data_IF_240644137047
#
_entry.id   IF_240644137047
#
_cell.length_a   1.000
_cell.length_b   1.000
_cell.length_c   1.000
_cell.angle_alpha   90.00
_cell.angle_beta   90.00
_cell.angle_gamma   90.00
#
_symmetry.space_group_name_H-M   'P 1'
#
loop_
_entity.id
_entity.type
_entity.pdbx_description
1 polymer ?
#
# COMPACT_ATOMS: atom_id res chain seq x y z
N UNK A 1 15.27 10.75 7.42
CA UNK A 1 14.36 10.91 6.69
C UNK A 1 13.20 12.12 7.19
N UNK A 2 12.83 11.73 8.75
CA UNK A 2 11.92 12.40 9.52
C UNK A 2 12.02 12.68 10.25
N UNK A 3 13.28 14.35 11.08
CA UNK A 3 13.87 15.01 11.69
C UNK A 3 12.91 14.69 13.04
N UNK A 4 11.64 15.50 13.13
CA UNK A 4 10.65 15.51 14.24
C UNK A 4 10.25 14.67 14.86
N UNK A 5 10.22 13.42 13.92
CA UNK A 5 10.05 12.53 14.76
C UNK A 5 11.18 11.21 15.51
N UNK A 6 12.43 12.13 15.31
CA UNK A 6 13.90 10.89 15.44
C UNK A 6 13.63 10.26 16.90
N UNK A 7 13.50 11.19 17.77
CA UNK A 7 12.86 10.42 19.17
C UNK A 7 12.25 9.37 19.30
N UNK A 8 11.32 9.75 18.86
CA UNK A 8 10.00 8.72 19.07
C UNK A 8 10.08 7.32 18.08
N UNK A 9 10.69 7.29 17.01
CA UNK A 9 11.41 5.99 16.17
C UNK A 9 12.69 5.81 17.05
N UNK A 10 13.44 6.34 17.43
CA UNK A 10 14.34 5.67 18.72
C UNK A 10 14.12 5.13 19.85
N UNK A 11 13.28 5.55 20.21
CA UNK A 11 12.52 4.86 21.59
C UNK A 11 11.65 4.22 20.69
N UNK A 12 10.89 3.55 19.86
CA UNK A 12 10.21 2.76 19.12
C UNK A 12 11.21 1.60 18.72
N UNK A 13 12.13 1.69 18.47
CA UNK A 13 13.12 1.07 17.68
C UNK A 13 12.73 -0.57 17.84
N UNK A 14 12.78 -1.27 19.06
CA UNK A 14 12.69 -2.14 19.77
C UNK A 14 11.27 -2.95 19.11
N UNK A 15 10.50 -2.16 19.35
CA UNK A 15 9.00 -2.40 19.45
C UNK A 15 8.76 -2.66 17.78
N UNK A 16 9.16 -1.77 17.05
CA UNK A 16 9.09 -2.04 15.44
C UNK A 16 9.61 -3.42 15.16
N UNK A 17 10.59 -3.55 15.18
CA UNK A 17 11.50 -5.09 15.36
C UNK A 17 10.26 -5.83 15.09
N UNK A 18 9.95 -6.06 16.73
CA UNK A 18 8.75 -7.14 16.77
C UNK A 18 7.14 -6.99 16.38
N UNK A 19 7.24 -6.14 16.27
CA UNK A 19 5.81 -5.34 15.47
C UNK A 19 5.65 -5.58 13.88
N UNK A 20 6.51 -6.07 13.13
CA UNK A 20 6.99 -5.30 11.66
C UNK A 20 6.93 -4.22 11.24
N UNK A 21 7.36 -3.13 12.27
CA UNK A 21 7.46 -1.68 11.89
C UNK A 21 5.85 -0.95 11.51
N UNK A 22 4.88 -2.22 12.31
CA UNK A 22 3.70 -1.41 12.34
C UNK A 22 3.18 -0.60 13.76
N UNK A 23 2.79 0.90 13.63
CA UNK A 23 2.44 1.15 15.56
C UNK A 23 0.98 0.91 15.45
N UNK A 24 0.62 0.54 17.03
CA UNK A 24 -0.62 0.19 17.35
C UNK A 24 -0.69 0.24 18.92
N UNK A 25 -1.55 1.36 18.69
CA UNK A 25 -1.98 2.33 20.25
C UNK A 25 -2.50 0.94 21.44
N UNK A 26 -2.88 0.06 20.68
CA UNK A 26 -3.69 -1.03 21.84
C UNK A 26 -2.54 -1.87 22.47
N UNK A 27 -1.47 -1.45 21.68
CA UNK A 27 0.17 -2.39 22.57
C UNK A 27 0.29 -1.65 23.43
N UNK A 28 -0.10 -0.81 23.91
CA UNK A 28 0.46 0.34 25.00
C UNK A 28 -0.58 0.70 25.89
N UNK A 29 -1.90 0.31 25.84
CA UNK A 29 -2.99 0.58 26.66
C UNK A 29 -3.71 -0.80 26.82
N UNK A 30 -3.63 -1.66 26.62
CA UNK A 30 -4.00 -3.00 26.72
C UNK A 30 -2.88 -4.15 27.51
N UNK A 31 -3.03 -4.82 28.52
CA UNK A 31 -1.98 -6.07 28.94
C UNK A 31 -2.30 -6.84 27.91
N UNK A 32 -1.25 -7.57 27.33
CA UNK A 32 -1.09 -8.91 26.85
C UNK A 32 -1.73 -9.94 27.21
N UNK A 33 -2.89 -11.03 26.58
CA UNK A 33 -3.71 -11.71 26.91
C UNK A 33 -3.42 -13.07 26.91
N UNK A 34 -2.01 -13.16 26.44
CA UNK A 34 -1.21 -14.58 26.44
C UNK A 34 0.31 -14.23 26.85
N UNK A 35 0.80 -14.40 27.98
CA UNK A 35 2.27 -14.67 28.49
C UNK A 35 3.16 -15.91 27.52
N UNK A 36 3.68 -15.13 26.21
CA UNK A 36 5.30 -15.96 25.63
C UNK A 36 5.69 -15.68 25.78
N UNK A 37 7.41 -16.24 25.43
CA UNK A 37 8.49 -15.45 25.56
C UNK A 37 8.60 -14.14 24.45
N UNK A 38 7.68 -14.36 23.06
CA UNK A 38 7.51 -13.11 22.65
C UNK A 38 6.69 -11.84 22.86
N UNK A 39 5.56 -12.19 23.68
CA UNK A 39 4.78 -11.14 23.89
C UNK A 39 5.14 -10.28 25.35
N UNK A 40 6.13 -11.23 26.58
CA UNK A 40 7.39 -10.77 27.26
C UNK A 40 7.96 -9.26 26.39
N UNK A 41 9.33 -10.12 25.81
CA UNK A 41 9.92 -8.98 24.59
C UNK A 41 8.96 -7.56 24.42
N UNK A 42 8.01 -8.06 23.56
CA UNK A 42 7.13 -6.99 23.53
C UNK A 42 6.42 -6.16 24.26
N UNK A 43 6.26 -6.65 25.46
CA UNK A 43 5.55 -5.89 26.22
C UNK A 43 6.83 -5.06 27.11
N UNK A 44 8.08 -5.49 27.31
CA UNK A 44 9.67 -4.65 27.58
C UNK A 44 9.60 -3.38 26.58
N UNK A 45 9.57 -4.00 25.30
CA UNK A 45 10.16 -2.85 24.38
C UNK A 45 8.46 -1.49 24.59
N UNK A 46 7.43 -2.08 24.73
CA UNK A 46 6.33 -1.36 25.09
C UNK A 46 6.83 -0.35 25.98
N UNK A 47 7.22 -0.82 27.47
CA UNK A 47 7.29 -0.26 28.41
C UNK A 47 8.40 0.81 28.18
N UNK A 48 9.41 0.15 27.62
CA UNK A 48 10.85 1.16 27.32
C UNK A 48 10.02 2.58 26.29
N UNK A 49 9.54 2.12 25.42
CA UNK A 49 8.73 3.34 24.59
C UNK A 49 7.51 4.46 25.10
N UNK A 50 7.11 3.49 26.06
CA UNK A 50 5.49 4.38 26.52
C UNK A 50 5.42 5.69 26.87
N UNK A 51 6.73 6.58 27.73
CA UNK A 51 6.65 7.79 28.02
C UNK A 51 6.52 8.71 26.79
N UNK A 52 7.72 8.46 26.06
CA UNK A 52 7.86 8.98 24.37
C UNK A 52 7.20 8.64 23.46
N UNK A 53 6.24 7.90 23.59
CA UNK A 53 5.10 7.68 22.58
C UNK A 53 3.65 8.71 23.22
N UNK A 54 3.82 8.51 24.94
CA UNK A 54 2.69 9.94 25.31
C UNK A 54 3.11 10.77 24.94
N UNK A 55 4.03 11.34 24.79
CA UNK A 55 4.74 12.80 24.78
C UNK A 55 4.62 13.20 23.49
N UNK A 56 4.87 12.45 22.84
CA UNK A 56 4.74 12.56 21.00
C UNK A 56 3.01 12.88 20.64
N UNK A 57 2.46 11.86 21.25
CA UNK A 57 1.09 11.48 20.78
C UNK A 57 0.41 13.11 21.57
N UNK A 58 0.17 13.58 22.85
CA UNK A 58 0.03 15.08 23.46
C UNK A 58 0.62 16.24 22.16
N UNK A 59 1.86 16.01 21.74
CA UNK A 59 2.90 16.86 21.21
C UNK A 59 1.67 17.14 19.87
N UNK A 60 0.76 15.76 19.31
CA UNK A 60 0.77 15.68 17.55
C UNK A 60 -0.61 16.47 17.96
N UNK A 61 -1.60 15.87 19.07
CA UNK A 61 -3.00 16.38 19.21
C UNK A 61 -2.67 18.21 19.52
N UNK A 62 -1.60 18.53 20.31
CA UNK A 62 -1.29 20.00 20.44
C UNK A 62 -0.84 20.77 19.03
N UNK A 63 -1.57 19.71 18.02
CA UNK A 63 -0.81 20.20 16.51
C UNK A 63 0.51 21.18 16.40
N UNK A 64 1.60 20.63 17.08
CA UNK A 64 2.60 21.03 16.76
C UNK A 64 2.87 20.98 15.27
N UNK A 65 3.38 22.02 14.43
CA UNK A 65 3.34 22.05 13.36
C UNK A 65 4.21 21.51 12.87
N UNK A 66 5.84 21.59 13.09
CA UNK A 66 6.91 20.79 13.02
C UNK A 66 6.80 19.15 12.55
N UNK A 67 5.55 18.08 13.70
CA UNK A 67 5.31 17.00 13.32
C UNK A 67 3.73 16.98 12.32
N UNK A 68 3.17 17.83 12.31
CA UNK A 68 2.03 17.89 11.27
C UNK A 68 2.54 17.73 9.73
N UNK A 69 3.61 18.89 9.73
CA UNK A 69 4.21 18.74 8.04
C UNK A 69 4.87 17.36 7.61
N UNK A 70 5.34 17.04 9.01
CA UNK A 70 6.39 15.48 8.96
C UNK A 70 5.12 14.39 8.48
N UNK A 71 3.92 14.32 9.31
CA UNK A 71 2.75 13.40 9.09
C UNK A 71 2.58 13.53 7.98
N UNK A 72 1.99 14.47 7.38
CA UNK A 72 1.73 14.95 5.58
C UNK A 72 2.90 14.56 4.49
N UNK A 73 4.11 14.88 5.21
CA UNK A 73 5.49 14.55 4.49
C UNK A 73 5.16 12.59 4.36
N UNK A 74 5.01 11.99 5.67
CA UNK A 74 5.01 10.52 5.53
C UNK A 74 3.92 10.18 4.71
N UNK A 75 2.63 10.61 4.68
CA UNK A 75 1.78 10.23 3.99
C UNK A 75 1.77 10.13 3.22
N UNK A 76 2.41 11.16 1.98
CA UNK A 76 2.12 11.48 0.76
C UNK A 76 3.64 10.40 -0.13
N UNK A 77 4.91 10.13 1.10
CA UNK A 77 5.55 8.68 0.57
C UNK A 77 4.93 7.65 1.29
N UNK A 78 3.85 7.34 1.48
CA UNK A 78 2.87 6.03 1.93
C UNK A 78 2.23 5.83 0.83
N UNK A 79 1.66 6.84 0.24
CA UNK A 79 0.51 7.00 -0.66
C UNK A 79 1.17 6.96 -1.98
N UNK A 80 2.39 7.60 -2.46
CA UNK A 80 3.18 7.28 -3.73
C UNK A 80 3.82 5.45 -3.66
N UNK A 81 3.99 5.34 -2.55
CA UNK A 81 4.67 3.58 -2.74
C UNK A 81 3.37 2.37 -2.74
N UNK A 82 2.41 2.93 -2.32
CA UNK A 82 1.35 2.07 -2.02
C UNK A 82 0.24 2.22 -3.60
N UNK A 83 0.69 3.79 -4.31
CA UNK A 83 -0.15 3.37 -5.83
C UNK A 83 0.73 2.48 -6.23
N UNK A 84 2.51 2.44 -6.52
CA UNK A 84 3.36 1.68 -6.91
C UNK A 84 2.95 -0.10 -6.77
N UNK A 85 2.92 -0.35 -5.58
CA UNK A 85 2.53 -1.73 -4.70
C UNK A 85 1.08 -2.46 -5.30
N UNK A 86 -0.38 -1.14 -5.68
CA UNK A 86 -1.05 -1.39 -5.96
C UNK A 86 -0.67 -1.74 -7.63
N UNK A 87 0.18 -0.92 -8.43
CA UNK A 87 0.19 -1.30 -9.62
C UNK A 87 0.56 -2.51 -10.11
N UNK A 88 1.52 -2.79 -9.53
CA UNK A 88 2.76 -4.04 -9.13
C UNK A 88 1.68 -5.16 -9.53
N UNK A 89 0.60 -5.30 -8.23
CA UNK A 89 -0.07 -6.51 -8.05
C UNK A 89 -1.21 -6.37 -8.48
N UNK A 90 -2.28 -5.89 -9.07
CA UNK A 90 -2.59 -5.61 -10.91
C UNK A 90 -1.96 -6.50 -11.96
N UNK A 91 -0.65 -5.72 -12.26
CA UNK A 91 -0.11 -6.57 -13.52
C UNK A 91 0.28 -7.60 -13.08
N UNK A 92 0.56 -8.12 -12.30
CA UNK A 92 0.32 -9.37 -12.20
C UNK A 92 -0.90 -10.35 -12.10
N UNK A 93 -1.90 -10.09 -11.11
CA UNK A 93 -3.03 -10.38 -11.65
C UNK A 93 -3.45 -10.69 -12.81
N UNK A 94 -3.02 -9.40 -13.54
CA UNK A 94 -3.75 -9.94 -15.20
C UNK A 94 -2.75 -9.97 -16.08
N UNK A 95 -2.05 -10.98 -15.56
CA UNK A 95 -0.89 -11.87 -16.68
C UNK A 95 0.08 -10.49 -16.99
N UNK A 96 0.25 -9.62 -17.09
CA UNK A 96 1.05 -8.90 -17.39
C UNK A 96 2.61 -8.69 -16.77
N UNK A 97 2.98 -9.92 -15.46
CA UNK A 97 4.23 -9.87 -14.77
C UNK A 97 4.87 -11.39 -15.17
N UNK A 98 6.35 -11.11 -15.26
CA UNK A 98 7.00 -10.32 -16.40
C UNK A 98 6.06 -10.05 -17.57
N UNK A 99 6.31 -8.61 -18.46
CA UNK A 99 5.89 -8.90 -19.42
C UNK A 99 6.46 -9.27 -20.77
N UNK A 100 6.00 -10.19 -21.43
CA UNK A 100 6.77 -10.98 -22.26
C UNK A 100 5.71 -11.07 -23.86
N UNK A 101 5.62 -10.58 -25.06
CA UNK A 101 7.15 -9.77 -24.75
C UNK A 101 7.02 -8.43 -24.51
N UNK A 102 8.43 -7.76 -24.29
CA UNK A 102 8.48 -6.42 -23.98
C UNK A 102 7.98 -5.98 -24.89
N UNK A 103 7.15 -4.48 -24.84
CA UNK A 103 6.27 -3.94 -25.53
C UNK A 103 7.09 -2.98 -26.65
N UNK A 104 7.11 -2.63 -27.32
CA UNK A 104 8.29 -1.62 -28.65
C UNK A 104 8.12 -0.38 -27.93
N UNK A 105 9.24 -0.36 -28.03
CA UNK A 105 9.54 1.26 -27.77
C UNK A 105 9.86 1.80 -26.21
N UNK A 106 9.43 0.44 -25.56
CA UNK A 106 9.90 0.70 -23.66
C UNK A 106 11.26 0.60 -23.36
N UNK A 107 12.18 1.16 -23.34
CA UNK A 107 13.83 0.80 -22.68
C UNK A 107 13.81 -0.09 -21.39
N UNK A 108 14.82 -0.55 -21.30
CA UNK A 108 15.46 -1.21 -19.99
C UNK A 108 15.02 -0.82 -18.70
N UNK A 109 15.31 1.18 -19.01
CA UNK A 109 15.87 2.03 -17.93
C UNK A 109 14.82 2.77 -17.49
N UNK A 110 14.10 2.76 -18.73
CA UNK A 110 12.40 3.59 -18.37
C UNK A 110 11.23 2.97 -17.08
N UNK A 111 11.30 3.39 -16.03
CA UNK A 111 11.19 3.57 -15.18
C UNK A 111 9.99 4.34 -14.88
N UNK A 112 9.15 5.13 -15.66
CA UNK A 112 8.14 6.00 -15.60
C UNK A 112 6.34 5.38 -15.57
N UNK A 113 6.74 5.00 -14.52
CA UNK A 113 5.46 3.50 -14.20
C UNK A 113 4.06 4.95 -13.96
N UNK A 114 4.50 5.79 -13.63
CA UNK A 114 3.49 7.10 -12.80
C UNK A 114 2.77 7.67 -14.23
N UNK A 115 3.08 7.21 -15.70
CA UNK A 115 2.67 7.77 -16.73
C UNK A 115 1.38 7.02 -17.40
N UNK A 116 0.70 7.06 -16.07
CA UNK A 116 -0.81 6.66 -16.59
C UNK A 116 -1.48 6.79 -17.42
N UNK A 117 -0.92 7.47 -18.17
CA UNK A 117 -1.78 7.78 -19.94
C UNK A 117 -1.52 6.87 -20.81
N UNK A 118 -0.10 5.74 -20.65
CA UNK A 118 0.35 5.05 -21.47
C UNK A 118 -0.51 3.90 -21.65
N UNK A 119 -0.71 2.90 -22.30
CA UNK A 119 -1.35 1.77 -22.53
C UNK A 119 -1.16 0.72 -21.20
N UNK A 120 -1.58 -0.24 -20.90
CA UNK A 120 -1.07 -1.30 -19.84
C UNK A 120 0.26 -2.17 -19.96
N UNK A 121 0.14 -2.53 -20.84
CA UNK A 121 1.35 -3.57 -21.22
C UNK A 121 2.38 -2.29 -20.77
N UNK A 122 2.92 -1.23 -21.63
CA UNK A 122 3.34 -0.73 -21.47
C UNK A 122 3.81 -0.09 -20.05
N UNK A 123 2.71 0.39 -19.06
CA UNK A 123 2.65 0.05 -17.84
C UNK A 123 3.85 -0.52 -16.54
N UNK A 124 2.66 -1.68 -17.10
CA UNK A 124 3.16 -3.02 -16.76
C UNK A 124 4.35 -3.18 -17.23
N UNK A 125 5.46 -3.46 -18.24
CA UNK A 125 6.79 -2.94 -18.33
C UNK A 125 7.68 -2.02 -17.39
N UNK A 126 7.31 -0.72 -17.72
CA UNK A 126 7.96 0.39 -16.65
C UNK A 126 7.98 -0.02 -15.07
N UNK A 127 6.97 -0.62 -14.86
CA UNK A 127 6.25 -0.74 -13.45
C UNK A 127 7.45 -1.81 -12.94
N UNK A 128 7.46 -2.79 -14.04
CA UNK A 128 8.68 -4.11 -13.86
C UNK A 128 10.29 -3.60 -13.72
N UNK A 129 9.86 -3.25 -14.77
CA UNK A 129 12.05 -1.90 -14.92
C UNK A 129 11.71 -1.56 -13.27
N UNK A 130 10.99 -0.54 -12.81
CA UNK A 130 11.51 -0.32 -11.56
C UNK A 130 11.27 -1.21 -10.72
N UNK A 131 10.54 -1.83 -10.23
CA UNK A 131 10.52 -2.92 -9.66
C UNK A 131 12.27 -3.81 -9.53
N UNK A 132 12.35 -4.17 -10.86
CA UNK A 132 13.38 -4.87 -10.84
C UNK A 132 14.81 -4.18 -10.76
N UNK A 133 15.06 -2.89 -11.27
CA UNK A 133 15.95 -1.84 -10.18
C UNK A 133 15.85 -1.70 -9.08
N UNK A 134 14.81 -1.95 -8.11
CA UNK A 134 14.90 -1.28 -6.91
C UNK A 134 15.19 -2.74 -6.13
N UNK A 135 15.13 -3.86 -6.47
CA UNK A 135 15.76 -5.28 -6.03
C UNK A 135 17.43 -5.33 -6.46
N UNK A 136 17.44 -4.90 -7.67
CA UNK A 136 19.17 -4.58 -7.94
C UNK A 136 20.08 -3.78 -7.71
N UNK A 137 19.35 -2.83 -7.29
CA UNK A 137 20.49 -1.33 -6.79
C UNK A 137 20.32 -0.95 -5.21
N UNK A 138 21.50 -1.64 -4.66
CA UNK A 138 21.41 -1.17 -3.20
C UNK A 138 21.20 -0.03 -2.47
N UNK A 139 21.85 1.20 -3.33
CA UNK A 139 21.44 2.41 -2.99
C UNK A 139 20.01 3.26 -3.14
N UNK A 140 19.12 2.17 -3.40
CA UNK A 140 17.96 2.08 -3.47
C UNK A 140 17.02 1.46 -2.21
N UNK A 141 18.03 0.87 -1.72
CA UNK A 141 17.22 0.41 0.15
C UNK A 141 16.75 1.47 0.80
N UNK A 142 17.59 2.55 1.06
CA UNK A 142 17.19 3.59 1.87
C UNK A 142 15.68 4.11 1.44
N UNK A 143 15.47 4.10 0.21
CA UNK A 143 14.25 4.24 -0.23
C UNK A 143 12.91 3.73 0.54
N UNK A 144 13.38 2.04 0.84
CA UNK A 144 12.48 1.43 1.29
C UNK A 144 12.43 1.29 2.41
N UNK A 145 13.53 1.36 3.50
CA UNK A 145 13.29 1.76 4.68
C UNK A 145 12.56 2.89 5.25
N UNK A 146 13.16 4.04 4.12
CA UNK A 146 12.14 5.33 4.11
C UNK A 146 10.48 5.20 4.10
N UNK A 147 9.68 4.30 3.09
CA UNK A 147 8.73 3.77 2.86
C UNK A 147 8.23 3.21 4.14
N UNK A 148 8.89 2.26 5.23
CA UNK A 148 8.45 1.68 6.13
C UNK A 148 8.53 2.84 7.27
N UNK A 149 9.24 3.57 7.53
CA UNK A 149 9.48 4.51 8.58
C UNK A 149 7.97 5.48 8.28
N UNK A 150 7.80 5.80 6.85
CA UNK A 150 6.91 6.91 7.00
C UNK A 150 5.62 5.98 7.25
N UNK A 151 5.23 5.23 7.09
CA UNK A 151 4.49 4.33 7.25
C UNK A 151 3.98 3.69 8.61
N UNK A 152 4.92 3.90 9.90
CA UNK A 152 5.13 3.84 10.73
C UNK A 152 5.02 4.95 11.84
N UNK A 153 4.84 6.46 10.80
CA UNK A 153 4.32 7.30 11.15
C UNK A 153 3.17 7.85 10.94
N UNK A 154 2.89 7.08 9.54
CA UNK A 154 1.35 7.03 9.42
C UNK A 154 -0.08 6.66 10.78
N UNK A 155 0.82 5.20 10.60
CA UNK A 155 -0.03 4.38 11.67
C UNK A 155 0.07 5.13 13.25
N UNK A 156 1.04 5.80 13.89
CA UNK A 156 1.30 6.66 15.28
C UNK A 156 0.51 7.83 15.05
N UNK A 157 0.22 8.62 13.92
CA UNK A 157 -0.58 10.12 13.82
C UNK A 157 -2.32 9.40 13.87
N UNK A 158 -2.56 8.12 12.73
CA UNK A 158 -3.87 7.48 13.07
C UNK A 158 -4.64 7.25 14.58
N UNK A 159 -3.71 6.72 14.88
CA UNK A 159 -4.06 5.82 16.61
C UNK A 159 -3.77 6.70 17.40
N UNK A 160 -3.36 7.36 17.31
CA UNK A 160 -3.25 9.07 18.08
C UNK A 160 -4.50 9.78 18.20
N UNK A 161 -5.42 9.38 16.73
CA UNK A 161 -6.51 9.54 16.69
C UNK A 161 -6.73 11.26 15.75
N UNK A 162 -5.40 11.65 14.96
CA UNK A 162 -5.69 12.53 13.78
C UNK A 162 -6.18 11.73 12.74
N UNK A 163 -6.78 12.23 12.28
CA UNK A 163 -7.57 12.37 10.73
C UNK A 163 -6.42 11.93 9.81
N UNK A 164 -6.51 10.66 9.01
CA UNK A 164 -5.86 10.47 8.00
C UNK A 164 -5.76 11.74 6.92
N UNK A 165 -4.92 12.36 6.16
CA UNK A 165 -4.71 12.95 5.28
C UNK A 165 -5.82 12.78 4.23
N UNK A 166 -6.09 13.68 3.84
CA UNK A 166 -6.57 13.49 2.23
C UNK A 166 -5.81 13.07 1.16
N UNK A 167 -6.00 12.56 0.18
CA UNK A 167 -5.47 11.58 -0.84
C UNK A 167 -5.29 12.95 -1.62
N UNK A 168 -4.35 13.18 -1.77
CA UNK A 168 -4.05 14.52 -3.15
C UNK A 168 -4.03 13.63 -4.66
N UNK A 169 -5.30 15.35 -5.39
CA UNK A 169 -5.46 14.84 -6.32
C UNK A 169 -4.28 14.13 -7.21
N UNK A 170 -3.39 14.41 -7.37
CA UNK A 170 -2.53 14.00 -8.25
C UNK A 170 -2.77 11.92 -8.05
N UNK A 171 -2.37 11.53 -6.84
CA UNK A 171 -2.64 10.16 -6.63
C UNK A 171 -3.85 9.96 -7.18
N UNK A 172 -5.47 10.84 -6.83
CA UNK A 172 -6.41 10.00 -7.46
C UNK A 172 -6.31 10.07 -8.38
N UNK A 173 -6.34 10.79 -9.39
CA UNK A 173 -6.00 11.09 -11.02
C UNK A 173 -5.49 9.71 -11.70
N UNK A 174 -4.12 9.68 -11.06
CA UNK A 174 -3.36 8.23 -11.40
C UNK A 174 -3.85 7.07 -10.70
N UNK A 175 -4.27 6.92 -10.04
CA UNK A 175 -5.69 5.53 -9.89
C UNK A 175 -6.46 5.64 -10.76
N UNK A 176 -7.04 6.36 -10.75
CA UNK A 176 -8.54 6.60 -11.57
C UNK A 176 -8.27 6.04 -13.14
N UNK A 177 -6.97 6.66 -13.83
CA UNK A 177 -6.46 6.43 -15.15
C UNK A 177 -6.07 4.91 -15.02
N UNK A 178 -5.09 4.71 -13.98
CA UNK A 178 -4.56 3.18 -14.44
C UNK A 178 -5.95 2.18 -14.02
N UNK A 179 -6.93 2.83 -13.75
CA UNK A 179 -8.12 1.19 -13.92
C UNK A 179 -8.98 1.88 -14.50
N UNK A 180 -9.16 2.87 -15.58
CA UNK A 180 -9.12 2.63 -16.99
C UNK A 180 -8.79 1.94 -17.88
N UNK A 181 -7.36 1.92 -17.67
CA UNK A 181 -6.23 1.15 -18.36
C UNK A 181 -6.61 -1.01 -18.33
N UNK A 182 -6.97 -0.86 -16.77
CA UNK A 182 -7.13 -2.13 -16.45
C UNK A 182 -8.44 -3.01 -17.19
N UNK A 183 -9.22 -1.40 -17.32
CA UNK A 183 -10.93 -1.88 -17.47
C UNK A 183 -10.94 -2.26 -19.42
N UNK A 184 -10.13 -1.35 -19.94
CA UNK A 184 -9.82 -1.18 -21.21
C UNK A 184 -8.85 -2.57 -21.84
N UNK A 185 -8.23 -3.02 -21.02
CA UNK A 185 -7.41 -4.23 -20.92
C UNK A 185 -8.44 -5.37 -21.32
N UNK A 186 -9.27 -5.60 -19.71
CA UNK A 186 -10.26 -6.43 -20.12
C UNK A 186 -10.96 -6.64 -21.13
N UNK A 187 -11.88 -5.58 -21.14
CA UNK A 187 -12.60 -5.37 -21.98
C UNK A 187 -12.28 -5.77 -23.36
N UNK A 188 -11.13 -5.36 -24.25
CA UNK A 188 -10.21 -6.29 -25.23
C UNK A 188 -10.88 -8.02 -25.50
N UNK A 189 -10.78 -8.24 -24.35
CA UNK A 189 -10.63 -9.95 -24.10
C UNK A 189 -9.10 -9.59 -24.34
N UNK A 190 -8.02 -10.35 -23.54
CA UNK A 190 -6.89 -10.93 -23.25
C UNK A 190 -6.00 -11.46 -24.25
N UNK A 191 -5.11 -11.70 -25.09
CA UNK A 191 -4.63 -12.37 -26.35
C UNK A 191 -4.94 -14.21 -25.47
N UNK A 192 -6.28 -14.37 -26.74
CA UNK A 192 -6.93 -15.46 -26.24
C UNK A 192 -6.30 -16.84 -25.80
N UNK A 193 -4.73 -16.82 -25.27
CA UNK A 193 -3.87 -18.20 -24.60
C UNK A 193 -4.53 -18.18 -23.24
N UNK A 194 -4.93 -17.12 -22.77
CA UNK A 194 -6.04 -17.07 -21.14
C UNK A 194 -7.58 -17.72 -21.72
N UNK A 195 -7.82 -18.81 -21.50
CA UNK A 195 -9.04 -19.04 -21.78
C UNK A 195 -10.54 -18.45 -20.70
N UNK A 196 -9.96 -18.25 -19.94
CA UNK A 196 -10.46 -18.01 -18.03
C UNK A 196 -10.97 -16.41 -17.51
N UNK A 197 -10.38 -15.71 -18.54
CA UNK A 197 -11.11 -14.25 -17.77
C UNK A 197 -12.03 -13.43 -18.47
N UNK A 198 -13.02 -13.97 -18.01
CA UNK A 198 -14.48 -13.62 -18.34
C UNK A 198 -14.88 -11.86 -17.05
N UNK A 199 -15.91 -11.88 -16.89
CA UNK A 199 -16.30 -10.15 -15.80
C UNK A 199 -15.21 -10.91 -14.76
N UNK A 200 -15.39 -11.92 -14.15
CA UNK A 200 -14.36 -12.00 -12.96
C UNK A 200 -12.45 -11.89 -13.12
N UNK A 201 -12.00 -11.21 -14.43
CA UNK A 201 -10.63 -10.81 -14.08
C UNK A 201 -10.68 -9.51 -13.81
N UNK A 202 -11.83 -8.93 -13.88
CA UNK A 202 -11.81 -6.84 -13.57
C UNK A 202 -11.96 -7.40 -11.81
N UNK A 203 -12.57 -8.48 -11.70
CA UNK A 203 -12.87 -7.94 -10.16
C UNK A 203 -11.88 -9.01 -9.29
N UNK A 204 -10.95 -9.64 -9.91
CA UNK A 204 -10.04 -10.25 -9.45
C UNK A 204 -8.44 -9.12 -9.49
N UNK A 205 -8.62 -8.68 -10.96
CA UNK A 205 -7.46 -7.41 -10.69
C UNK A 205 -7.84 -6.25 -9.66
N UNK A 206 -9.38 -5.70 -9.35
CA UNK A 206 -9.58 -4.48 -8.55
C UNK A 206 -8.74 -5.29 -6.90
N UNK A 207 -9.33 -6.79 -6.63
CA UNK A 207 -9.02 -7.01 -5.57
C UNK A 207 -7.43 -7.16 -5.48
N UNK A 208 -7.16 -7.50 -6.30
CA UNK A 208 -4.92 -7.16 -6.20
C UNK A 208 -4.81 -5.62 -6.52
N UNK A 209 -5.33 -5.15 -6.59
CA UNK A 209 -5.26 -3.15 -6.32
C UNK A 209 -5.27 -3.15 -5.02
N UNK A 210 -6.54 -3.24 -4.45
CA UNK A 210 -6.98 -3.13 -2.61
C UNK A 210 -6.09 -4.22 -1.70
N UNK A 211 -5.53 -4.82 -2.31
CA UNK A 211 -4.46 -5.99 -1.53
C UNK A 211 -3.03 -5.33 -1.56
N UNK A 212 -2.92 -4.42 -2.90
CA UNK A 212 -1.27 -4.17 -3.08
C UNK A 212 -1.40 -2.77 -2.57
N UNK A 213 -2.49 -2.04 -2.45
CA UNK A 213 -2.68 -0.82 -1.25
C UNK A 213 -2.29 -0.67 0.34
N UNK A 214 -2.11 -1.88 0.88
CA UNK A 214 -1.73 -2.05 1.65
C UNK A 214 -2.91 -1.24 2.70
N UNK A 215 -1.66 0.04 3.68
CA UNK A 215 -2.41 0.06 4.89
C UNK A 215 -2.73 1.45 4.57
N UNK A 216 -2.73 2.20 3.20
CA UNK A 216 -3.28 3.43 2.78
C UNK A 216 -5.00 2.81 2.78
N UNK A 217 -5.98 3.13 3.93
CA UNK A 217 -7.37 2.69 3.99
C UNK A 217 -8.01 3.90 3.63
N UNK A 218 -7.60 4.98 3.41
CA UNK A 218 -8.22 5.82 2.25
C UNK A 218 -8.03 5.58 1.28
N UNK A 219 -7.53 5.07 0.02
CA UNK A 219 -6.98 4.69 -1.32
C UNK A 219 -7.86 3.33 -1.19
N UNK A 220 -8.36 2.51 -0.41
CA UNK A 220 -8.82 1.43 -0.83
C UNK A 220 -10.26 2.09 -0.58
N UNK A 221 -11.25 2.77 0.17
CA UNK A 221 -12.05 3.37 0.72
C UNK A 221 -12.58 4.25 -0.83
N UNK A 222 -11.42 5.29 -1.07
CA UNK A 222 -11.53 5.66 -2.46
C UNK A 222 -12.14 4.78 -3.29
N UNK A 223 -10.92 3.84 -3.85
CA UNK A 223 -11.56 3.08 -5.48
C UNK A 223 -12.45 2.02 -5.41
N UNK A 224 -12.73 1.95 -3.54
CA UNK A 224 -14.10 0.78 -3.42
C UNK A 224 -15.01 1.90 -3.78
N UNK A 225 -15.41 3.17 -3.40
CA UNK A 225 -16.41 3.71 -3.19
C UNK A 225 -16.58 4.21 -5.05
N UNK A 226 -15.71 4.56 -5.79
CA UNK A 226 -15.68 4.66 -6.96
C UNK A 226 -15.92 3.51 -8.52
N UNK A 227 -15.71 2.52 -7.52
CA UNK A 227 -15.97 0.95 -8.04
C UNK A 227 -17.45 0.87 -8.26
N UNK A 228 -17.97 1.33 -6.95
CA UNK A 228 -19.08 0.77 -6.58
C UNK A 228 -19.96 1.53 -7.38
N UNK A 229 -19.67 3.14 -7.49
CA UNK A 229 -20.69 3.84 -8.21
C UNK A 229 -20.55 3.44 -10.09
N UNK A 230 -19.22 3.38 -10.47
CA UNK A 230 -19.17 3.70 -12.01
C UNK A 230 -19.82 2.04 -12.64
N UNK A 231 -19.84 1.01 -11.93
CA UNK A 231 -20.15 -0.64 -12.34
C UNK A 231 -21.82 -0.36 -12.54
N UNK A 232 -22.43 0.39 -11.40
CA UNK A 232 -23.70 0.66 -11.73
C UNK A 232 -24.23 1.38 -12.78
N UNK A 233 -23.55 2.21 -13.31
CA UNK A 233 -23.75 3.35 -14.51
C UNK A 233 -23.38 3.51 -15.60
N UNK A 234 -22.31 2.71 -16.06
CA UNK A 234 -21.39 2.90 -17.71
C UNK A 234 -20.90 1.58 -18.25
N UNK A 235 -21.23 0.25 -17.82
CA UNK A 235 -20.47 -0.55 -18.49
C UNK A 235 -21.76 -1.78 -17.86
N UNK A 236 -22.02 -2.28 -17.04
CA UNK A 236 -22.21 -3.65 -16.21
C UNK A 236 -23.67 -3.78 -16.64
N UNK A 237 -24.43 -3.05 -17.67
CA UNK A 237 -26.15 -2.77 -17.62
C UNK A 237 -26.45 -4.41 -18.64
N UNK A 238 -25.42 -4.92 -18.54
CA UNK A 238 -25.71 -6.14 -19.96
C UNK A 238 -25.55 -7.08 -19.19
N UNK A 239 -25.05 -8.10 -18.13
CA UNK A 239 -24.94 -8.85 -17.31
C UNK A 239 -25.32 -9.02 -15.83
N UNK A 240 -26.45 -9.02 -16.11
CA UNK A 240 -27.48 -9.23 -14.57
C UNK A 240 -26.98 -10.71 -14.30
N UNK A 241 -25.76 -11.17 -13.40
CA UNK A 241 -25.75 -11.81 -12.47
C UNK A 241 -26.48 -11.91 -11.28
N UNK A 242 -27.24 -12.32 -10.87
CA UNK A 242 -28.12 -12.08 -9.34
C UNK A 242 -27.02 -13.40 -8.69
N UNK A 243 -27.16 -12.72 -7.39
CA UNK A 243 -26.38 -13.23 -6.16
C UNK A 243 -25.22 -13.16 -5.49
N UNK A 244 -25.66 -13.41 -4.20
CA UNK A 244 -24.23 -12.78 -3.01
C UNK A 244 -23.85 -11.36 -2.49
N UNK A 245 -24.66 -11.38 -1.60
CA UNK A 245 -24.97 -11.78 -0.23
C UNK A 245 -23.69 -12.37 0.97
N UNK A 246 -23.38 -11.09 1.78
CA UNK A 246 -22.82 -11.10 3.06
C UNK A 246 -21.04 -12.01 3.06
N UNK A 247 -20.55 -11.23 3.80
CA UNK A 247 -19.55 -11.03 4.87
C UNK A 247 -18.19 -11.41 4.16
N UNK A 248 -16.88 -10.94 4.81
CA UNK A 248 -16.28 -11.12 6.29
C UNK A 248 -14.99 -10.25 6.57
N UNK A 249 -15.10 -10.24 8.24
CA UNK A 249 -13.34 -9.44 8.48
C UNK A 249 -12.57 -10.13 8.37
N UNK A 250 -11.32 -9.55 8.74
CA UNK A 250 -10.15 -10.24 8.87
C UNK A 250 -9.03 -10.58 7.75
N UNK A 251 -7.95 -9.91 8.36
CA UNK A 251 -6.28 -10.33 7.18
C UNK A 251 -5.22 -9.70 7.64
N UNK A 252 -4.53 -9.34 8.81
CA UNK A 252 -3.92 -9.51 9.17
C UNK A 252 -2.65 -10.57 8.76
N UNK A 253 -1.41 -9.92 8.30
CA UNK A 253 0.23 -10.62 8.46
C UNK A 253 0.21 -11.01 6.72
N UNK A 254 0.85 -10.86 6.22
CA UNK A 254 1.43 -11.37 5.25
C UNK A 254 2.97 -10.08 4.75
N UNK A 255 3.96 -10.31 5.53
CA UNK A 255 5.09 -9.92 5.21
C UNK A 255 6.43 -11.01 5.77
N UNK A 256 7.17 -12.20 5.49
CA UNK A 256 7.92 -12.41 5.60
C UNK A 256 8.27 -13.70 4.82
N UNK A 257 8.70 -13.47 3.68
CA UNK A 257 9.93 -14.25 3.09
C UNK A 257 10.14 -13.55 1.82
N UNK A 258 11.86 -13.19 2.14
CA UNK A 258 12.74 -13.45 1.32
C UNK A 258 14.17 -12.46 2.00
N UNK A 259 14.75 -13.69 2.55
CA UNK A 259 16.09 -13.41 3.30
C UNK A 259 16.52 -14.40 4.46
N UNK A 260 16.52 -15.33 3.52
CA UNK A 260 17.40 -16.52 4.37
C UNK A 260 17.42 -17.54 3.58
N UNK A 261 18.26 -17.33 2.28
CA UNK A 261 19.07 -18.15 1.61
C UNK A 261 20.71 -17.90 1.63
N UNK A 262 21.21 -17.97 2.56
CA UNK A 262 22.70 -18.52 2.76
C UNK A 262 23.22 -19.22 3.57
#
# INVERSE_FOLDING_TARGET
>A
AFPPFRELLDACQDYAELSGCRFQNRAFTEAPASVTAQSLALQAAVQKAAHTVEEFTRRLLAKEEALNECVERAHRFVMAESVRAGIVATCREVGLWPPVPAPEGVLEDDYAFQDTTATLPVLAQRAYNDEARRNRDELLHPLIRRATTASFIVDFATESGLPPPTLSEQHHEMLEEFMSRVEEWVSRGAPANEKHMGGEGVSAAREALLRGLGGAEVARRQVTRRWNKNWETQGGAMLNVAAVGLAVLAGLATMKRASRAK
#
